data_IF_502167294416
#
_entry.id   IF_502167294416
#
_cell.length_a   1.000
_cell.length_b   1.000
_cell.length_c   1.000
_cell.angle_alpha   90.00
_cell.angle_beta   90.00
_cell.angle_gamma   90.00
#
_symmetry.space_group_name_H-M   'P 1'
#
loop_
_entity.id
_entity.type
_entity.pdbx_description
1 polymer ?
#
# COMPACT_ATOMS: atom_id res chain seq x y z
N UNK A 1 -9.96 -6.26 3.15
CA UNK A 1 -10.00 -7.49 4.03
C UNK A 1 -10.29 -8.26 2.28
N UNK A 2 -9.24 -8.82 1.42
CA UNK A 2 -9.16 -8.60 -0.10
C UNK A 2 -10.24 -9.50 -0.27
N UNK A 3 -10.84 -9.74 -1.51
CA UNK A 3 -12.00 -11.00 -2.08
C UNK A 3 -10.95 -12.04 -2.43
N UNK A 4 -10.94 -13.47 -1.97
CA UNK A 4 -10.96 -14.43 -2.49
C UNK A 4 -11.27 -15.12 -3.86
N UNK A 5 -11.58 -15.26 -4.98
CA UNK A 5 -12.32 -15.46 -5.97
C UNK A 5 -11.64 -17.20 -6.40
N UNK A 6 -12.34 -18.42 -6.42
CA UNK A 6 -12.11 -19.76 -6.74
C UNK A 6 -12.72 -19.66 -7.87
N UNK A 7 -11.28 -20.18 -8.97
CA UNK A 7 -12.09 -20.56 -10.89
C UNK A 7 -11.50 -21.76 -11.25
N UNK A 8 -12.01 -21.91 -12.12
CA UNK A 8 -11.38 -23.44 -12.43
C UNK A 8 -9.57 -23.18 -12.59
N UNK A 9 -9.13 -22.05 -12.84
CA UNK A 9 -8.11 -21.90 -13.23
C UNK A 9 -6.74 -22.14 -11.73
N UNK A 10 -7.82 -22.17 -10.34
CA UNK A 10 -7.59 -21.72 -9.18
C UNK A 10 -7.78 -20.90 -8.49
N UNK A 11 -7.53 -20.52 -6.92
CA UNK A 11 -7.37 -19.02 -6.05
C UNK A 11 -7.09 -17.73 -6.59
N UNK A 12 -7.38 -16.66 -7.02
CA UNK A 12 -7.22 -15.20 -6.98
C UNK A 12 -7.24 -14.80 -5.96
N UNK A 13 -6.36 -13.85 -5.04
CA UNK A 13 -6.36 -12.71 -4.26
C UNK A 13 -6.54 -11.83 -4.70
N UNK A 14 -7.93 -11.29 -4.84
CA UNK A 14 -7.60 -9.97 -5.05
C UNK A 14 -7.45 -8.72 -4.05
N UNK A 15 -6.08 -7.95 -3.84
CA UNK A 15 -5.85 -7.49 -2.34
C UNK A 15 -6.44 -6.05 -2.59
N UNK A 16 -7.28 -6.27 -1.21
CA UNK A 16 -8.43 -5.34 -1.15
C UNK A 16 -7.51 -3.92 -1.51
N UNK A 17 -8.33 -3.54 -2.45
CA UNK A 17 -8.02 -1.45 -3.11
C UNK A 17 -8.54 -0.76 -2.13
N UNK A 18 -9.20 -1.18 -1.44
CA UNK A 18 -9.90 -0.02 -0.12
C UNK A 18 -9.16 1.28 0.11
N UNK A 19 -7.47 1.05 0.27
CA UNK A 19 -6.86 2.28 -0.18
C UNK A 19 -7.13 3.06 -1.04
N UNK A 20 -7.51 2.46 -2.26
CA UNK A 20 -7.87 4.02 -3.56
C UNK A 20 -9.13 4.29 -2.85
N UNK A 21 -10.63 3.88 -2.24
CA UNK A 21 -11.76 4.07 -2.06
C UNK A 21 -11.77 4.92 -1.12
N UNK A 22 -12.50 5.87 -1.24
CA UNK A 22 -12.49 6.78 -0.06
C UNK A 22 -13.68 6.68 0.97
N UNK A 23 -13.65 6.29 2.34
CA UNK A 23 -14.59 5.73 3.47
C UNK A 23 -15.48 6.49 3.28
N UNK A 24 -15.86 7.87 3.27
CA UNK A 24 -16.67 8.89 3.13
C UNK A 24 -17.68 8.89 2.09
N UNK A 25 -16.98 8.97 1.00
CA UNK A 25 -18.03 9.14 -0.31
C UNK A 25 -17.77 8.08 -0.93
N UNK A 26 -17.26 6.74 -1.11
CA UNK A 26 -16.93 5.57 -2.00
C UNK A 26 -16.54 5.93 -3.17
N UNK A 27 -15.80 6.85 -3.41
CA UNK A 27 -15.18 7.61 -4.46
C UNK A 27 -13.68 7.02 -4.67
N UNK A 28 -13.16 7.26 -6.32
CA UNK A 28 -11.84 6.95 -6.13
C UNK A 28 -10.78 7.79 -5.77
N UNK A 29 -10.12 7.77 -4.91
CA UNK A 29 -9.22 8.63 -4.51
C UNK A 29 -8.12 8.92 -5.52
N UNK A 30 -7.11 10.41 -5.97
CA UNK A 30 -6.44 10.45 -6.34
C UNK A 30 -5.43 10.26 -6.35
N UNK A 31 -4.25 9.86 -7.15
CA UNK A 31 -2.78 9.42 -6.26
C UNK A 31 -2.07 10.29 -6.47
N UNK A 32 -1.29 11.24 -5.28
CA UNK A 32 -0.40 12.21 -5.01
C UNK A 32 0.75 11.31 -4.53
N UNK A 33 2.30 10.98 -5.32
CA UNK A 33 3.11 10.91 -5.06
C UNK A 33 3.92 11.71 -4.15
N UNK A 34 4.09 11.17 -2.84
CA UNK A 34 4.69 11.81 -1.76
C UNK A 34 5.87 11.51 -1.97
N UNK A 35 7.05 11.81 -2.19
CA UNK A 35 8.19 11.63 -2.14
C UNK A 35 9.09 12.15 -0.96
N UNK A 36 9.61 12.05 -0.13
CA UNK A 36 10.37 12.22 1.23
C UNK A 36 11.81 11.58 1.39
N UNK A 37 12.92 12.64 1.07
CA UNK A 37 14.00 12.85 1.43
C UNK A 37 14.83 11.52 2.14
N UNK A 38 14.96 10.56 1.28
CA UNK A 38 15.80 9.43 1.60
C UNK A 38 14.79 8.19 2.34
N UNK A 39 13.70 8.69 3.32
CA UNK A 39 12.93 7.76 3.31
C UNK A 39 12.30 6.27 2.69
N UNK A 40 12.35 6.57 1.24
CA UNK A 40 11.41 5.81 0.14
C UNK A 40 10.43 6.41 -0.53
N UNK A 41 9.68 5.99 -1.53
CA UNK A 41 8.59 6.44 -1.95
C UNK A 41 7.59 6.16 -1.35
N UNK A 42 6.30 7.23 -0.99
CA UNK A 42 4.88 6.71 -0.59
C UNK A 42 3.82 7.88 -1.43
N UNK A 43 3.21 6.85 -1.45
CA UNK A 43 2.11 7.41 -2.32
C UNK A 43 0.69 7.78 -1.16
N UNK A 44 0.34 8.93 -1.58
CA UNK A 44 -0.94 9.56 -1.09
C UNK A 44 -1.99 9.20 -1.48
N UNK A 45 -3.17 8.63 -1.20
CA UNK A 45 -4.34 8.81 -1.56
C UNK A 45 -5.35 9.93 -1.57
N UNK A 46 -5.91 11.17 -2.24
CA UNK A 46 -6.23 12.09 -2.05
C UNK A 46 -7.94 11.93 -2.33
N UNK A 47 -8.70 12.15 -2.13
CA UNK A 47 -10.21 12.63 -2.16
C UNK A 47 -9.91 13.93 -2.32
N UNK A 48 -11.02 14.14 -3.49
CA UNK A 48 -11.34 16.09 -3.91
C UNK A 48 -12.07 16.44 -3.07
N UNK A 49 -13.30 15.47 -2.40
CA UNK A 49 -14.23 16.33 -1.53
C UNK A 49 -13.65 16.38 0.10
N UNK A 50 -13.35 14.93 0.53
CA UNK A 50 -12.58 14.73 1.78
C UNK A 50 -11.24 15.03 2.27
N UNK A 51 -10.56 14.93 1.26
CA UNK A 51 -8.77 15.08 1.28
C UNK A 51 -8.42 14.24 1.47
N UNK A 52 -7.31 13.69 2.72
CA UNK A 52 -6.14 12.64 2.74
C UNK A 52 -6.89 11.24 2.79
N UNK A 53 -7.16 10.11 2.30
CA UNK A 53 -8.07 9.56 2.36
C UNK A 53 -6.40 8.26 2.97
N UNK A 54 -5.52 8.13 2.39
CA UNK A 54 -4.72 6.88 2.88
C UNK A 54 -3.29 7.19 2.31
N UNK A 55 -2.25 6.64 2.97
CA UNK A 55 -0.89 6.77 2.79
C UNK A 55 -0.52 5.31 2.38
N UNK A 56 -0.01 5.02 1.27
CA UNK A 56 0.48 3.68 0.79
C UNK A 56 2.03 3.81 0.79
N UNK A 57 3.00 3.02 1.48
CA UNK A 57 4.19 2.43 0.70
C UNK A 57 4.44 0.97 -0.15
N UNK A 58 4.06 1.10 -1.39
CA UNK A 58 3.97 -0.44 -2.19
C UNK A 58 5.45 -1.26 -1.83
N UNK A 59 6.75 -0.51 -1.20
CA UNK A 59 7.58 -1.17 -0.99
C UNK A 59 8.19 -1.32 0.77
N UNK A 60 6.82 -0.86 1.15
CA UNK A 60 7.34 -1.50 2.97
C UNK A 60 7.83 -2.63 2.91
N UNK A 61 7.32 -4.13 2.70
CA UNK A 61 7.75 -5.41 2.78
C UNK A 61 9.05 -5.36 2.53
N UNK A 62 9.98 -4.80 1.24
CA UNK A 62 11.29 -5.11 0.82
C UNK A 62 12.13 -3.74 1.73
N UNK A 63 11.59 -2.67 2.48
CA UNK A 63 12.55 -2.48 3.06
C UNK A 63 12.31 -2.86 4.98
N UNK A 64 11.66 -3.76 5.36
CA UNK A 64 11.28 -4.25 6.37
C UNK A 64 12.32 -5.73 5.93
N UNK A 65 12.28 -6.33 5.17
CA UNK A 65 13.13 -7.15 4.32
C UNK A 65 14.75 -6.73 4.90
N UNK A 66 14.98 -5.64 3.85
CA UNK A 66 16.45 -4.99 3.90
C UNK A 66 16.52 -5.20 5.60
N UNK A 67 16.11 -4.09 5.86
CA UNK A 67 16.07 -4.35 7.32
C UNK A 67 16.26 -5.28 8.64
N UNK A 68 15.92 -6.71 7.99
CA UNK A 68 15.89 -7.34 9.25
C UNK A 68 17.21 -8.78 7.92
N UNK A 69 17.42 -8.36 6.66
CA UNK A 69 19.10 -9.15 6.23
C UNK A 69 20.09 -8.46 6.87
N UNK A 70 19.82 -6.70 7.23
CA UNK A 70 21.17 -6.18 7.68
C UNK A 70 21.43 -6.99 9.32
N UNK A 71 20.37 -6.89 9.98
CA UNK A 71 19.97 -7.45 11.65
C UNK A 71 20.82 -9.12 11.26
N UNK A 72 20.69 -9.78 10.44
CA UNK A 72 20.73 -11.07 10.52
C UNK A 72 22.18 -10.77 10.07
N UNK A 73 22.87 -10.13 9.12
CA UNK A 73 24.61 -10.31 8.82
C UNK A 73 25.33 -9.69 9.83
N UNK A 74 24.88 -8.66 10.12
CA UNK A 74 25.42 -7.67 11.04
C UNK A 74 25.07 -7.82 12.44
N UNK A 75 24.06 -8.32 12.99
CA UNK A 75 23.49 -8.02 14.44
C UNK A 75 24.06 -9.49 15.62
N UNK A 76 25.02 -9.20 16.38
CA UNK A 76 25.57 -9.91 16.94
C UNK A 76 24.72 -10.79 17.96
#
# INVERSE_FOLDING_TARGET
>A
MGRLSIGPEGASHDPDEGYRTCSECGGDCIPEPSGADGMGIRIMWVCPQHGIHSVVDPFAHLREQDRLDREREYGE
#
